data_IF_392222786324
#
_entry.id   IF_392222786324
#
_cell.length_a   1.000
_cell.length_b   1.000
_cell.length_c   1.000
_cell.angle_alpha   90.00
_cell.angle_beta   90.00
_cell.angle_gamma   90.00
#
_symmetry.space_group_name_H-M   'P 1'
#
loop_
_entity.id
_entity.type
_entity.pdbx_description
1 polymer ?
#
# COMPACT_ATOMS: atom_id res chain seq x y z
N UNK A 1 -11.98 -30.45 31.27
CA UNK A 1 -11.28 -29.59 30.28
C UNK A 1 -11.75 -28.02 30.30
N UNK A 2 -11.29 -27.01 30.73
CA UNK A 2 -11.34 -26.17 30.42
C UNK A 2 -11.48 -25.40 28.85
N UNK A 3 -12.43 -25.75 28.13
CA UNK A 3 -12.43 -25.08 26.94
C UNK A 3 -11.61 -23.51 26.82
N UNK A 4 -10.75 -23.03 26.19
CA UNK A 4 -9.84 -21.65 26.08
C UNK A 4 -11.14 -21.35 25.57
N UNK A 5 -11.85 -20.09 25.89
CA UNK A 5 -12.88 -19.50 25.03
C UNK A 5 -11.98 -18.62 23.83
N UNK A 6 -12.36 -19.12 22.78
CA UNK A 6 -11.95 -18.28 21.85
C UNK A 6 -12.68 -17.33 21.53
N UNK A 7 -12.45 -16.42 22.13
CA UNK A 7 -13.52 -14.91 21.23
C UNK A 7 -13.13 -14.50 20.09
N UNK A 8 -12.29 -14.50 19.35
CA UNK A 8 -11.91 -14.54 17.55
C UNK A 8 -13.09 -14.98 16.63
N UNK A 9 -13.32 -16.21 16.87
CA UNK A 9 -14.64 -16.33 15.79
C UNK A 9 -16.05 -15.81 15.72
N UNK A 10 -16.45 -15.54 17.36
CA UNK A 10 -17.57 -14.35 17.10
C UNK A 10 -16.95 -13.10 17.17
N UNK A 11 -16.65 -12.76 16.73
CA UNK A 11 -16.18 -10.86 15.96
C UNK A 11 -16.28 -10.64 14.57
N UNK A 12 -17.01 -9.89 14.74
CA UNK A 12 -17.15 -9.65 12.92
C UNK A 12 -15.68 -9.07 12.18
N UNK A 13 -15.48 -8.43 12.87
CA UNK A 13 -13.59 -7.74 12.86
C UNK A 13 -12.95 -9.09 12.47
N UNK A 14 -13.06 -10.47 12.73
CA UNK A 14 -12.09 -11.46 12.48
C UNK A 14 -11.28 -11.27 11.02
N UNK A 15 -10.03 -11.44 11.09
CA UNK A 15 -9.42 -11.30 9.55
C UNK A 15 -9.97 -12.68 9.43
N UNK A 16 -9.52 -13.55 9.86
CA UNK A 16 -9.44 -14.77 9.62
C UNK A 16 -11.14 -15.72 9.12
N UNK A 17 -12.35 -14.86 9.42
CA UNK A 17 -12.87 -15.10 9.29
C UNK A 17 -13.27 -15.55 7.96
N UNK A 18 -14.04 -16.41 7.55
CA UNK A 18 -14.41 -16.71 5.72
C UNK A 18 -15.07 -15.62 4.97
N UNK A 19 -15.97 -14.95 5.89
CA UNK A 19 -16.91 -13.82 5.10
C UNK A 19 -15.75 -12.79 4.51
N UNK A 20 -15.27 -11.99 5.84
CA UNK A 20 -14.13 -11.06 5.73
C UNK A 20 -13.11 -11.46 4.49
N UNK A 21 -12.60 -12.26 4.53
CA UNK A 21 -11.66 -13.33 3.54
C UNK A 21 -12.11 -13.00 1.81
N UNK A 22 -13.23 -13.41 1.64
CA UNK A 22 -14.02 -13.51 0.97
C UNK A 22 -14.50 -11.82 0.25
N UNK A 23 -14.64 -10.94 1.69
CA UNK A 23 -14.84 -9.55 0.99
C UNK A 23 -13.63 -8.87 0.54
N UNK A 24 -12.73 -9.33 1.07
CA UNK A 24 -11.08 -8.70 1.29
C UNK A 24 -10.85 -9.60 -0.31
N UNK A 25 -10.87 -10.47 -0.99
CA UNK A 25 -10.12 -11.07 -2.15
C UNK A 25 -11.20 -10.46 -2.98
N UNK A 26 -12.14 -10.27 -3.36
CA UNK A 26 -13.90 -8.91 -3.90
C UNK A 26 -13.19 -7.54 -4.22
N UNK A 27 -12.31 -7.02 -2.95
CA UNK A 27 -11.95 -5.89 -2.81
C UNK A 27 -10.58 -5.78 -3.42
N UNK A 28 -10.27 -6.86 -3.50
CA UNK A 28 -8.84 -6.66 -4.27
C UNK A 28 -9.01 -6.81 -5.64
N UNK A 29 -9.82 -8.00 -6.25
CA UNK A 29 -10.07 -8.13 -7.46
C UNK A 29 -10.63 -7.00 -7.98
N UNK A 30 -11.71 -6.21 -7.71
CA UNK A 30 -11.77 -4.68 -8.07
C UNK A 30 -11.00 -3.82 -8.12
N UNK A 31 -9.88 -3.98 -7.28
CA UNK A 31 -8.60 -3.12 -7.18
C UNK A 31 -7.98 -2.84 -8.46
N UNK A 32 -7.43 -4.20 -8.84
CA UNK A 32 -6.68 -5.22 -9.79
C UNK A 32 -7.61 -4.78 -11.08
N UNK A 33 -8.72 -5.01 -11.38
CA UNK A 33 -9.45 -4.48 -12.44
C UNK A 33 -10.03 -3.24 -12.62
N UNK A 34 -9.69 -2.52 -11.76
CA UNK A 34 -9.91 -0.75 -12.24
C UNK A 34 -8.50 -0.42 -12.36
N UNK A 35 -7.15 -0.97 -11.89
CA UNK A 35 -5.79 -0.42 -12.22
C UNK A 35 -5.47 -0.90 -13.81
N UNK A 36 -5.95 -2.59 -14.16
CA UNK A 36 -5.70 -2.74 -15.40
C UNK A 36 -6.39 -1.94 -16.46
N UNK A 37 -7.50 -1.34 -16.03
CA UNK A 37 -8.32 -0.70 -17.39
C UNK A 37 -7.75 0.74 -17.29
N UNK A 38 -7.16 0.95 -16.16
CA UNK A 38 -6.06 2.46 -16.09
C UNK A 38 -5.14 2.57 -17.14
N UNK A 39 -4.27 1.65 -16.59
CA UNK A 39 -3.13 1.09 -17.64
C UNK A 39 -3.57 0.51 -19.21
N UNK A 40 -4.57 0.31 -19.08
CA UNK A 40 -4.75 -0.31 -20.85
C UNK A 40 -5.02 1.13 -21.40
N UNK A 41 -5.91 2.33 -20.49
CA UNK A 41 -6.54 3.37 -21.24
C UNK A 41 -4.82 4.30 -21.14
N UNK A 42 -4.54 4.55 -20.55
CA UNK A 42 -2.87 5.40 -20.17
C UNK A 42 -2.09 4.66 -21.76
N UNK A 43 -2.03 3.14 -21.99
CA UNK A 43 -0.98 2.93 -23.19
C UNK A 43 -2.00 3.01 -24.50
N UNK A 44 -3.06 3.07 -24.48
CA UNK A 44 -4.03 3.64 -25.72
C UNK A 44 -3.94 5.07 -26.27
N UNK A 45 -3.66 5.68 -25.11
CA UNK A 45 -3.54 7.32 -24.98
C UNK A 45 -2.03 8.05 -25.32
N UNK A 46 -1.12 7.09 -24.71
CA UNK A 46 0.25 6.92 -25.37
C UNK A 46 0.08 6.69 -26.92
N UNK A 47 0.05 5.55 -27.26
CA UNK A 47 -0.22 5.40 -28.73
C UNK A 47 -0.46 6.27 -29.65
N UNK A 48 -1.83 6.85 -29.09
CA UNK A 48 -2.85 8.01 -29.82
C UNK A 48 -1.78 9.20 -30.20
N UNK A 49 -1.01 9.53 -28.44
CA UNK A 49 0.33 11.02 -28.94
C UNK A 49 1.22 10.38 -29.89
N UNK A 50 1.68 9.47 -29.56
CA UNK A 50 3.17 8.81 -30.46
C UNK A 50 2.32 8.98 -32.26
N UNK A 51 1.61 8.80 -32.69
CA UNK A 51 1.08 9.10 -33.55
C UNK A 51 0.73 10.12 -34.45
N UNK A 52 0.23 10.62 -33.13
CA UNK A 52 -0.08 12.38 -33.45
C UNK A 52 1.33 12.93 -33.54
N UNK A 53 2.10 12.88 -32.88
CA UNK A 53 3.56 13.39 -32.69
C UNK A 53 4.01 12.98 -34.30
N UNK A 54 4.11 11.38 -34.52
CA UNK A 54 4.67 11.14 -35.84
C UNK A 54 3.85 12.03 -36.89
N UNK A 55 2.54 12.49 -37.26
CA UNK A 55 2.00 12.88 -38.36
C UNK A 55 1.95 14.12 -38.17
N UNK A 56 2.68 14.74 -37.18
CA UNK A 56 3.00 16.45 -36.81
C UNK A 56 4.17 16.69 -37.33
N UNK A 57 5.32 15.52 -36.91
CA UNK A 57 6.84 15.86 -37.69
C UNK A 57 6.63 15.18 -39.30
N UNK A 58 5.80 14.28 -39.70
CA UNK A 58 5.58 14.40 -40.82
C UNK A 58 5.43 15.34 -41.70
N UNK A 59 4.06 16.43 -41.60
CA UNK A 59 3.56 17.72 -41.99
C UNK A 59 4.11 18.94 -41.44
N UNK A 60 5.38 18.78 -41.11
CA UNK A 60 6.79 19.98 -40.99
C UNK A 60 5.68 21.28 -40.14
N UNK A 61 4.72 20.86 -39.55
CA UNK A 61 4.20 21.93 -38.68
C UNK A 61 4.71 21.55 -37.17
N UNK A 62 6.15 21.66 -36.60
CA UNK A 62 7.14 22.28 -36.08
C UNK A 62 7.58 23.84 -36.48
N UNK A 63 6.63 24.39 -36.63
CA UNK A 63 6.63 25.83 -36.95
C UNK A 63 5.96 26.81 -35.94
N UNK A 64 6.47 27.20 -34.72
CA UNK A 64 6.11 28.29 -34.20
C UNK A 64 4.99 28.64 -33.12
N UNK A 65 5.08 28.60 -32.44
CA UNK A 65 4.48 29.11 -31.16
C UNK A 65 2.64 29.27 -31.27
N UNK A 66 2.13 28.69 -30.92
CA UNK A 66 0.66 28.78 -30.52
C UNK A 66 0.30 30.23 -29.75
N UNK A 67 0.40 30.96 -30.29
CA UNK A 67 -0.11 32.46 -29.73
C UNK A 67 -1.65 32.18 -29.84
N UNK A 68 -2.19 31.64 -28.54
CA UNK A 68 -3.85 31.58 -29.03
C UNK A 68 -4.13 32.74 -28.63
N UNK A 69 -4.82 33.53 -29.66
CA UNK A 69 -5.54 34.44 -29.71
C UNK A 69 -7.09 34.36 -28.90
N UNK A 70 -6.87 35.10 -27.76
CA UNK A 70 -7.84 34.86 -26.52
C UNK A 70 -9.38 35.10 -27.76
N UNK A 71 -10.13 33.75 -27.24
CA UNK A 71 -12.12 34.42 -27.52
C UNK A 71 -12.62 35.35 -26.84
N UNK A 72 -13.61 35.91 -27.43
CA UNK A 72 -14.10 36.82 -27.00
C UNK A 72 -14.96 36.24 -25.95
N UNK A 73 -15.41 37.73 -24.81
CA UNK A 73 -15.71 37.00 -23.11
C UNK A 73 -17.36 36.44 -23.80
N UNK A 74 -17.40 35.24 -23.37
CA UNK A 74 -18.70 34.83 -23.00
C UNK A 74 -19.45 35.47 -22.09
N UNK A 75 -20.60 35.22 -21.26
CA UNK A 75 -21.29 36.19 -20.68
C UNK A 75 -20.85 36.10 -19.23
N UNK A 76 -19.82 36.00 -18.56
CA UNK A 76 -19.21 36.02 -17.48
C UNK A 76 -20.38 36.61 -16.45
N UNK A 77 -20.57 35.87 -15.25
CA UNK A 77 -21.66 36.16 -14.11
C UNK A 77 -21.42 36.93 -13.46
N UNK A 78 -22.04 38.20 -13.39
CA UNK A 78 -21.82 39.44 -12.65
C UNK A 78 -21.52 38.89 -11.32
N UNK A 79 -19.74 39.17 -11.03
CA UNK A 79 -19.49 38.98 -9.37
C UNK A 79 -19.48 40.11 -8.77
N UNK A 80 -20.53 40.71 -8.31
CA UNK A 80 -20.82 41.70 -7.57
C UNK A 80 -19.36 42.19 -6.24
N UNK A 81 -18.65 41.02 -6.18
CA UNK A 81 -17.14 41.32 -5.00
C UNK A 81 -16.40 41.68 -5.88
N UNK A 82 -16.28 41.25 -7.37
CA UNK A 82 -15.04 41.17 -7.93
C UNK A 82 -13.79 41.74 -7.65
N UNK A 83 -14.11 43.55 -7.64
CA UNK A 83 -12.74 44.03 -6.89
C UNK A 83 -12.67 43.93 -5.91
N UNK A 84 -13.29 43.48 -4.58
CA UNK A 84 -12.79 43.61 -3.35
C UNK A 84 -12.11 42.10 -3.55
N UNK A 85 -12.60 41.36 -3.94
CA UNK A 85 -11.93 39.84 -3.93
C UNK A 85 -10.77 40.08 -4.45
N UNK A 86 -10.18 40.72 -5.71
CA UNK A 86 -8.66 41.52 -5.96
C UNK A 86 -8.26 42.21 -5.59
N UNK A 87 -9.15 43.20 -4.92
CA UNK A 87 -8.42 43.39 -3.60
C UNK A 87 -7.49 43.11 -2.20
N UNK A 88 -8.29 42.10 -1.93
CA UNK A 88 -8.23 41.48 -1.19
C UNK A 88 -6.68 40.53 -1.22
N UNK A 89 -7.12 40.09 -2.73
CA UNK A 89 -5.97 39.08 -3.20
C UNK A 89 -4.70 39.87 -3.38
N UNK A 90 -5.05 41.23 -3.66
CA UNK A 90 -3.40 41.72 -3.53
C UNK A 90 -2.93 42.48 -2.91
N UNK A 91 -3.73 42.88 -1.75
CA UNK A 91 -3.11 42.85 -0.07
C UNK A 91 -2.65 41.74 0.56
N UNK A 92 -3.18 40.62 0.14
CA UNK A 92 -2.35 39.08 0.71
C UNK A 92 -1.15 38.93 0.10
N UNK A 93 -1.00 39.64 -0.90
CA UNK A 93 0.53 39.24 -1.83
C UNK A 93 0.34 38.13 -2.46
N UNK A 94 -0.11 37.56 -3.84
CA UNK A 94 0.14 36.44 -4.48
C UNK A 94 1.59 36.81 -4.79
N UNK A 95 2.20 35.47 -3.26
CA UNK A 95 3.49 34.87 -3.64
C UNK A 95 3.79 34.56 -4.77
N UNK A 96 4.48 34.90 -5.50
CA UNK A 96 5.03 34.26 -6.33
C UNK A 96 5.54 32.62 -6.29
N UNK A 97 5.38 32.19 -7.15
CA UNK A 97 5.93 30.67 -7.14
C UNK A 97 6.67 30.23 -6.35
N UNK A 98 8.13 31.24 -6.83
CA UNK A 98 9.18 30.69 -6.51
C UNK A 98 9.39 31.26 -4.74
N UNK A 99 8.91 32.02 -4.20
CA UNK A 99 8.49 32.51 -2.74
C UNK A 99 7.92 31.40 -1.91
N UNK A 100 7.06 30.79 -2.13
CA UNK A 100 6.39 29.54 -1.96
C UNK A 100 7.22 28.41 -1.81
N UNK A 101 8.11 28.30 -2.57
CA UNK A 101 9.51 26.84 -2.83
C UNK A 101 9.91 27.57 -2.17
N UNK A 102 10.62 28.61 -1.81
CA UNK A 102 11.95 28.92 -0.56
C UNK A 102 11.04 28.91 0.95
N UNK A 103 9.80 29.84 1.26
CA UNK A 103 9.14 29.63 2.08
C UNK A 103 9.02 28.15 2.85
N UNK A 104 8.21 27.22 2.10
CA UNK A 104 8.39 25.40 1.77
C UNK A 104 9.81 25.10 2.81
N UNK A 105 11.17 25.43 1.13
CA UNK A 105 12.70 24.87 2.17
C UNK A 105 12.96 25.63 3.47
N UNK A 106 12.67 26.60 3.57
CA UNK A 106 12.65 27.30 5.02
C UNK A 106 11.48 26.10 6.09
N UNK A 107 10.39 26.11 5.58
CA UNK A 107 9.35 24.90 6.57
C UNK A 107 10.07 23.72 7.09
N UNK A 108 10.51 23.42 5.75
CA UNK A 108 11.49 21.85 5.67
C UNK A 108 12.34 21.57 6.92
N UNK A 109 13.42 23.25 6.88
CA UNK A 109 14.36 23.10 7.67
C UNK A 109 13.95 23.64 8.98
N UNK A 110 13.04 24.48 8.93
CA UNK A 110 12.45 24.59 10.14
C UNK A 110 11.87 23.29 11.02
N UNK A 111 10.84 22.36 10.15
CA UNK A 111 10.84 21.15 10.85
C UNK A 111 11.92 20.31 10.68
N UNK A 112 13.40 20.17 10.23
CA UNK A 112 14.17 19.54 10.36
C UNK A 112 14.64 20.00 11.69
N UNK A 113 15.00 21.34 11.57
CA UNK A 113 15.06 21.36 13.18
C UNK A 113 14.67 21.82 13.95
N UNK A 114 13.18 21.68 14.22
CA UNK A 114 12.12 21.78 15.62
C UNK A 114 12.44 20.02 15.57
N UNK A 115 13.35 19.16 15.09
CA UNK A 115 13.27 17.45 15.21
C UNK A 115 12.27 16.99 15.06
N UNK A 116 10.85 17.35 14.08
CA UNK A 116 9.85 16.58 13.91
C UNK A 116 9.64 15.30 12.83
N UNK A 117 10.87 15.26 12.91
CA UNK A 117 11.34 14.04 12.07
C UNK A 117 12.59 13.34 12.89
N UNK A 118 13.00 14.28 13.96
CA UNK A 118 14.11 13.63 14.66
C UNK A 118 14.19 12.25 15.68
N UNK A 119 14.02 10.96 15.03
CA UNK A 119 14.30 9.73 15.54
C UNK A 119 13.94 10.04 17.51
N UNK A 120 12.62 9.24 18.13
CA UNK A 120 12.57 9.23 19.84
C UNK A 120 13.71 9.15 20.42
N UNK A 121 14.46 10.74 20.81
CA UNK A 121 15.37 10.85 21.98
C UNK A 121 14.84 10.14 22.88
N UNK A 122 15.49 9.15 23.42
CA UNK A 122 15.09 8.34 24.53
C UNK A 122 15.48 9.58 25.61
N UNK A 123 14.56 9.81 26.08
CA UNK A 123 14.28 10.60 27.39
C UNK A 123 13.54 9.34 28.40
N UNK A 124 15.07 9.53 29.34
CA UNK A 124 15.19 8.90 30.61
C UNK A 124 13.28 9.63 31.49
N UNK A 125 12.77 8.54 31.27
CA UNK A 125 11.54 8.53 31.94
C UNK A 125 11.84 8.96 33.18
N UNK A 126 11.94 10.29 34.20
CA UNK A 126 11.82 10.63 35.44
C UNK A 126 10.69 10.34 35.86
N UNK A 127 10.40 9.55 36.16
CA UNK A 127 8.97 8.94 37.68
C UNK A 127 8.81 7.59 37.81
N UNK A 128 7.85 7.41 38.45
CA UNK A 128 7.45 5.40 38.48
C UNK A 128 7.06 5.01 36.82
N UNK A 129 7.64 4.01 36.27
CA UNK A 129 6.86 3.65 35.35
C UNK A 129 5.41 3.42 35.20
N UNK A 130 5.34 3.78 34.02
CA UNK A 130 3.58 4.16 33.57
C UNK A 130 3.03 2.37 34.18
N UNK A 131 1.97 2.41 34.52
CA UNK A 131 1.25 1.09 34.72
C UNK A 131 1.33 -0.15 33.84
N UNK A 132 1.53 0.28 32.40
CA UNK A 132 1.36 -0.69 31.21
C UNK A 132 3.41 -1.19 31.03
N UNK A 133 3.91 -0.20 31.46
CA UNK A 133 5.92 -0.28 31.16
C UNK A 133 6.23 -1.39 33.08
N UNK A 134 5.10 -1.20 33.92
CA UNK A 134 5.36 -2.53 34.90
C UNK A 134 5.27 -4.04 34.43
N UNK A 135 5.65 -4.71 34.53
CA UNK A 135 6.00 -6.33 34.15
C UNK A 135 4.72 -6.49 35.32
N UNK A 136 4.02 -6.98 34.86
CA UNK A 136 3.16 -7.91 36.09
C UNK A 136 4.11 -8.63 36.94
N UNK A 137 4.24 -8.08 38.24
CA UNK A 137 4.90 -9.12 39.42
C UNK A 137 4.38 -10.23 39.06
N UNK A 138 5.67 -11.42 39.17
CA UNK A 138 5.74 -12.93 38.99
C UNK A 138 5.33 -13.04 40.31
N UNK A 139 4.60 -13.16 41.00
CA UNK A 139 3.47 -13.65 41.72
C UNK A 139 2.79 -14.41 41.44
N UNK A 140 2.78 -15.79 40.57
CA UNK A 140 2.26 -16.79 39.98
C UNK A 140 2.85 -18.18 40.19
N UNK A 141 2.96 -18.20 41.03
CA UNK A 141 3.39 -19.64 41.79
C UNK A 141 4.62 -20.43 40.41
N UNK A 142 5.23 -21.37 41.83
CA UNK A 142 6.84 -21.86 41.67
C UNK A 142 6.20 -23.07 41.11
N UNK A 143 5.75 -23.12 39.44
CA UNK A 143 5.79 -24.02 38.82
C UNK A 143 6.70 -24.27 37.54
N UNK A 144 7.91 -25.06 37.49
CA UNK A 144 9.09 -25.09 37.30
C UNK A 144 8.76 -25.97 35.63
N UNK A 145 8.38 -25.17 34.95
CA UNK A 145 8.40 -26.02 33.27
C UNK A 145 9.41 -25.14 32.36
N UNK A 146 10.85 -26.18 32.24
CA UNK A 146 12.09 -25.76 31.59
C UNK A 146 11.10 -26.26 30.27
N UNK A 147 11.83 -25.43 29.42
CA UNK A 147 11.51 -25.31 28.15
C UNK A 147 11.88 -27.07 27.37
N UNK A 148 10.29 -27.05 27.44
CA UNK A 148 10.22 -28.76 26.43
C UNK A 148 9.32 -28.77 25.08
N UNK A 149 9.93 -28.59 24.14
CA UNK A 149 9.33 -28.74 22.71
C UNK A 149 8.08 -29.51 22.37
N UNK A 150 7.11 -29.22 21.99
CA UNK A 150 5.42 -29.62 21.65
C UNK A 150 5.85 -31.41 21.54
N UNK A 151 5.02 -31.90 22.39
CA UNK A 151 5.43 -33.64 21.99
C UNK A 151 4.81 -33.97 20.63
N UNK A 152 5.29 -34.69 19.49
CA UNK A 152 4.22 -34.82 18.57
C UNK A 152 3.19 -35.59 18.71
N UNK A 153 2.18 -35.03 18.21
CA UNK A 153 0.80 -35.42 18.29
C UNK A 153 1.08 -36.69 17.71
N UNK A 154 0.61 -37.62 18.60
CA UNK A 154 -0.05 -39.13 18.05
C UNK A 154 -0.61 -39.08 17.03
N UNK A 155 -0.48 -39.22 16.00
CA UNK A 155 -0.98 -39.79 14.66
C UNK A 155 -0.63 -38.66 13.55
N UNK A 156 0.30 -37.67 13.65
CA UNK A 156 0.88 -36.88 12.49
C UNK A 156 1.66 -37.90 11.60
N UNK A 157 2.56 -39.01 11.31
CA UNK A 157 3.01 -39.10 10.54
C UNK A 157 2.30 -40.34 9.71
N UNK A 158 0.91 -40.67 10.26
CA UNK A 158 0.46 -41.37 9.38
C UNK A 158 -0.54 -40.61 8.57
N UNK A 159 -0.81 -39.24 8.47
CA UNK A 159 -1.85 -38.22 7.75
C UNK A 159 -0.78 -37.66 7.22
N UNK A 160 0.42 -37.31 7.24
CA UNK A 160 1.41 -36.73 6.45
C UNK A 160 1.56 -37.84 5.48
N UNK A 161 1.36 -39.22 5.46
CA UNK A 161 2.06 -40.30 4.46
C UNK A 161 1.08 -40.12 4.02
N UNK A 162 -0.10 -39.75 3.98
CA UNK A 162 -1.26 -40.03 3.45
C UNK A 162 -1.58 -38.34 2.64
N UNK A 163 -1.09 -38.13 3.25
CA UNK A 163 -1.16 -36.55 2.37
C UNK A 163 0.06 -36.74 1.59
N UNK A 164 1.07 -36.63 1.57
CA UNK A 164 1.83 -36.98 0.73
C UNK A 164 2.07 -37.84 -0.65
N UNK A 165 1.41 -39.23 -0.13
CA UNK A 165 0.30 -40.13 -1.01
C UNK A 165 -0.45 -39.39 -2.05
N UNK A 166 -1.45 -38.80 -1.70
CA UNK A 166 -2.52 -37.74 -2.63
C UNK A 166 -1.93 -36.73 -3.43
N UNK A 167 -0.33 -36.15 -2.71
CA UNK A 167 0.11 -35.36 -3.80
C UNK A 167 0.80 -35.77 -4.87
N UNK A 168 1.58 -37.24 -4.37
CA UNK A 168 2.32 -38.09 -5.49
C UNK A 168 1.48 -38.27 -6.46
N UNK A 169 -0.16 -38.87 -6.17
CA UNK A 169 -0.85 -39.28 -7.01
C UNK A 169 -1.79 -38.45 -7.88
N UNK A 170 -0.98 -37.33 -7.54
CA UNK A 170 -1.80 -35.62 -8.47
C UNK A 170 -0.78 -35.19 -9.06
N UNK A 171 0.25 -35.54 -9.08
CA UNK A 171 1.34 -34.23 -9.61
C UNK A 171 1.26 -34.99 -11.58
N UNK A 172 0.76 -34.28 -12.25
CA UNK A 172 1.16 -34.39 -13.38
C UNK A 172 2.31 -34.71 -14.16
N UNK A 173 3.59 -34.23 -13.49
CA UNK A 173 5.00 -34.46 -13.50
C UNK A 173 5.17 -35.78 -14.09
N UNK A 174 4.58 -36.64 -12.65
CA UNK A 174 5.52 -38.03 -12.68
C UNK A 174 5.28 -38.94 -13.70
N UNK A 175 4.62 -39.04 -14.96
CA UNK A 175 4.30 -39.56 -16.19
C UNK A 175 5.63 -38.90 -17.04
N UNK A 176 6.36 -38.03 -16.61
CA UNK A 176 7.51 -37.79 -17.44
C UNK A 176 8.47 -38.07 -17.30
N UNK A 177 8.81 -38.57 -16.36
CA UNK A 177 10.16 -38.68 -15.73
C UNK A 177 10.41 -40.49 -15.37
N UNK A 178 10.52 -40.69 -16.68
CA UNK A 178 10.58 -42.26 -17.28
C UNK A 178 12.36 -41.94 -17.87
N UNK A 179 13.44 -41.89 -17.37
CA UNK A 179 14.50 -41.44 -18.23
C UNK A 179 14.98 -43.46 -18.49
N UNK A 180 14.79 -44.02 -19.13
CA UNK A 180 15.39 -45.43 -19.56
C UNK A 180 16.80 -45.15 -19.14
N UNK A 181 17.55 -46.05 -18.29
CA UNK A 181 19.44 -45.80 -17.79
C UNK A 181 19.48 -46.93 -19.17
N UNK A 182 19.85 -46.27 -20.26
CA UNK A 182 20.45 -47.23 -21.52
C UNK A 182 21.62 -47.87 -20.52
N UNK A 183 22.34 -49.13 -20.88
CA UNK A 183 23.66 -49.45 -20.35
C UNK A 183 24.42 -49.17 -20.93
N UNK A 184 25.70 -48.50 -20.38
CA UNK A 184 26.85 -48.81 -21.18
C UNK A 184 27.61 -50.21 -21.05
N UNK A 185 27.77 -50.78 -21.96
CA UNK A 185 28.17 -52.28 -22.14
C UNK A 185 29.68 -52.34 -21.13
#
# INVERSE_FOLDING_TARGET
>A
MSGRLIILPKKSWNVWDPKNIERVRRDEAAAAEREAQEEEKERQDAAVERVKEMKRRATGENDEALVVAAPAPEPTPVRLFAREERAAAAALGGKTEEEFEREQRREERERKRLGMFAAPVALKPQGPAPWYASAPSAEVDAGAEAEAAPPPLKGGAARQARDDRRRREQDPMRGLVHIPRRGAQ
#
